data_IF_021437871253
#
_entry.id   IF_021437871253
#
_cell.length_a   1.000
_cell.length_b   1.000
_cell.length_c   1.000
_cell.angle_alpha   90.00
_cell.angle_beta   90.00
_cell.angle_gamma   90.00
#
_symmetry.space_group_name_H-M   'P 1'
#
loop_
_entity.id
_entity.type
_entity.pdbx_description
1 polymer ?
2 non-polymer ?
3 non-polymer ?
4 non-polymer ?
5 water ?
#
# COMPACT_ATOMS: atom_id res chain seq x y z
N UNK A 17 -7.77 24.32 -4.28
CA UNK A 17 -8.74 23.22 -4.63
C UNK A 17 -8.09 21.84 -4.58
N UNK A 18 -7.63 21.33 -3.39
CA UNK A 18 -7.05 19.99 -3.33
C UNK A 18 -8.12 18.92 -3.57
N UNK A 19 -7.79 17.87 -4.32
CA UNK A 19 -8.73 16.76 -4.58
C UNK A 19 -8.46 15.59 -3.66
N UNK A 20 -7.40 15.65 -2.86
CA UNK A 20 -7.00 14.48 -2.04
C UNK A 20 -6.84 14.91 -0.56
N UNK A 21 -7.91 15.45 0.04
CA UNK A 21 -7.87 16.04 1.40
C UNK A 21 -8.70 15.19 2.36
N UNK A 22 -9.86 14.69 1.95
CA UNK A 22 -10.83 14.03 2.86
C UNK A 22 -10.94 12.54 2.48
N UNK A 23 -11.03 11.67 3.47
CA UNK A 23 -11.34 10.25 3.27
C UNK A 23 -12.80 10.01 3.67
N UNK A 24 -13.54 9.35 2.79
CA UNK A 24 -14.95 8.99 3.00
C UNK A 24 -15.07 7.48 2.93
N UNK A 25 -16.14 6.94 3.52
CA UNK A 25 -16.48 5.52 3.35
C UNK A 25 -16.72 5.24 1.86
N UNK A 26 -16.04 4.26 1.28
CA UNK A 26 -16.19 3.90 -0.15
C UNK A 26 -17.64 3.45 -0.45
N UNK A 27 -18.31 2.86 0.53
CA UNK A 27 -19.66 2.25 0.26
C UNK A 27 -20.77 3.29 0.32
N UNK A 28 -20.64 4.38 1.06
CA UNK A 28 -21.79 5.29 1.31
C UNK A 28 -21.38 6.76 1.30
N UNK A 29 -20.10 7.13 1.41
CA UNK A 29 -19.77 8.56 1.44
C UNK A 29 -19.66 9.22 2.80
N UNK A 30 -19.91 8.49 3.89
CA UNK A 30 -19.74 9.05 5.23
C UNK A 30 -18.34 9.66 5.37
N UNK A 31 -18.27 10.85 5.96
CA UNK A 31 -16.96 11.50 6.23
C UNK A 31 -16.22 10.71 7.31
N UNK A 32 -14.97 10.33 7.08
CA UNK A 32 -14.23 9.47 8.04
C UNK A 32 -12.94 10.14 8.51
N UNK A 33 -12.07 10.58 7.63
CA UNK A 33 -10.79 11.15 8.10
C UNK A 33 -10.23 12.12 7.07
N UNK A 34 -8.97 12.51 7.24
CA UNK A 34 -8.29 13.53 6.40
C UNK A 34 -6.86 13.06 6.17
N UNK A 35 -6.27 13.41 5.04
CA UNK A 35 -4.86 13.10 4.77
C UNK A 35 -4.00 13.77 5.85
N UNK A 36 -4.41 14.97 6.29
CA UNK A 36 -3.62 15.73 7.30
C UNK A 36 -3.54 14.96 8.62
N UNK A 37 -4.41 13.97 8.82
CA UNK A 37 -4.49 13.24 10.11
C UNK A 37 -3.78 11.89 10.02
N UNK A 38 -3.10 11.61 8.91
CA UNK A 38 -2.27 10.37 8.84
C UNK A 38 -1.19 10.42 9.93
N UNK A 39 -0.87 9.26 10.48
CA UNK A 39 0.06 9.12 11.62
C UNK A 39 1.14 8.08 11.29
N UNK A 40 2.42 8.45 11.14
CA UNK A 40 3.49 7.46 10.96
C UNK A 40 3.90 6.64 12.19
N UNK A 41 3.08 5.66 12.59
CA UNK A 41 3.37 4.70 13.71
C UNK A 41 4.60 3.86 13.34
N UNK A 42 5.63 3.83 14.19
CA UNK A 42 6.90 3.13 13.90
C UNK A 42 7.54 3.57 12.59
N UNK A 43 7.30 4.82 12.16
CA UNK A 43 7.99 5.44 11.02
C UNK A 43 7.22 5.36 9.72
N UNK A 44 6.07 4.67 9.66
CA UNK A 44 5.28 4.53 8.41
C UNK A 44 3.80 4.64 8.75
N UNK A 45 3.01 5.36 7.95
CA UNK A 45 1.53 5.42 8.12
C UNK A 45 0.91 4.11 7.64
N UNK A 46 1.58 3.36 6.77
CA UNK A 46 1.05 2.12 6.18
C UNK A 46 1.66 0.89 6.86
N UNK A 47 0.79 -0.04 7.28
CA UNK A 47 1.15 -1.33 7.95
C UNK A 47 0.37 -2.45 7.28
N UNK A 48 1.03 -3.49 6.78
CA UNK A 48 0.31 -4.61 6.12
C UNK A 48 0.33 -5.81 7.06
N UNK A 49 -0.85 -6.35 7.35
CA UNK A 49 -1.08 -7.25 8.49
C UNK A 49 -2.05 -8.35 8.09
N UNK A 50 -2.04 -9.46 8.82
CA UNK A 50 -3.07 -10.51 8.64
C UNK A 50 -3.77 -10.78 9.95
N UNK A 51 -5.05 -11.07 9.83
CA UNK A 51 -5.82 -11.61 10.98
C UNK A 51 -5.65 -13.13 11.07
N UNK A 52 -6.18 -13.76 12.14
CA UNK A 52 -6.05 -15.19 12.30
C UNK A 52 -6.74 -16.02 11.20
N UNK A 53 -7.67 -15.42 10.46
CA UNK A 53 -8.35 -16.09 9.32
C UNK A 53 -7.53 -15.87 8.03
N UNK A 54 -6.32 -15.30 8.15
CA UNK A 54 -5.40 -15.17 7.00
C UNK A 54 -5.74 -14.00 6.11
N UNK A 55 -6.74 -13.20 6.44
CA UNK A 55 -7.13 -12.04 5.59
C UNK A 55 -6.03 -10.99 5.73
N UNK A 56 -5.57 -10.48 4.58
CA UNK A 56 -4.52 -9.41 4.55
C UNK A 56 -5.23 -8.05 4.52
N UNK A 57 -4.71 -7.11 5.31
CA UNK A 57 -5.22 -5.74 5.31
C UNK A 57 -4.07 -4.78 5.11
N UNK A 58 -4.28 -3.79 4.25
CA UNK A 58 -3.36 -2.65 4.12
C UNK A 58 -3.91 -1.54 5.00
N UNK A 59 -3.30 -1.33 6.16
CA UNK A 59 -3.85 -0.46 7.22
C UNK A 59 -3.11 0.87 7.14
N UNK A 60 -3.86 1.96 7.11
CA UNK A 60 -3.29 3.31 7.27
C UNK A 60 -3.63 3.75 8.70
N UNK A 61 -2.62 4.26 9.39
CA UNK A 61 -2.85 4.79 10.76
C UNK A 61 -3.19 6.28 10.68
N UNK A 62 -4.22 6.67 11.41
CA UNK A 62 -4.69 8.07 11.53
C UNK A 62 -4.73 8.44 13.00
N UNK A 63 -4.33 9.67 13.30
CA UNK A 63 -4.44 10.17 14.69
C UNK A 63 -5.93 10.34 15.08
N UNK A 64 -6.77 10.63 14.11
CA UNK A 64 -8.15 11.07 14.33
C UNK A 64 -9.02 10.56 13.20
N UNK A 65 -10.25 10.26 13.54
CA UNK A 65 -11.30 9.85 12.59
C UNK A 65 -12.63 10.21 13.21
N UNK A 66 -13.64 10.27 12.36
CA UNK A 66 -15.03 10.59 12.73
C UNK A 66 -15.95 9.65 11.94
N UNK A 67 -17.24 9.70 12.22
CA UNK A 67 -18.25 9.00 11.42
C UNK A 67 -18.24 7.49 11.58
N UNK A 68 -17.51 6.99 12.56
CA UNK A 68 -17.41 5.54 12.82
C UNK A 68 -18.35 5.20 13.96
N UNK A 69 -18.57 3.91 14.16
CA UNK A 69 -19.24 3.36 15.36
C UNK A 69 -18.30 2.29 15.90
N UNK A 70 -17.83 2.46 17.14
CA UNK A 70 -16.87 1.54 17.78
C UNK A 70 -17.72 0.53 18.52
N UNK A 71 -17.46 -0.76 18.26
CA UNK A 71 -18.34 -1.88 18.71
C UNK A 71 -17.67 -2.62 19.85
N UNK A 72 -18.41 -2.80 20.94
CA UNK A 72 -17.94 -3.59 22.10
C UNK A 72 -16.85 -2.89 22.90
N UNK A 73 -16.09 -3.70 23.62
CA UNK A 73 -15.05 -3.28 24.55
C UNK A 73 -13.71 -3.69 23.94
N UNK A 74 -12.62 -3.03 24.34
CA UNK A 74 -11.31 -3.31 23.76
C UNK A 74 -10.82 -4.71 24.07
N UNK A 75 -9.99 -5.25 23.19
CA UNK A 75 -9.30 -6.55 23.32
C UNK A 75 -7.83 -6.38 22.96
N UNK A 76 -6.93 -6.98 23.70
CA UNK A 76 -5.49 -7.03 23.34
C UNK A 76 -5.18 -8.23 22.45
N UNK A 77 -6.12 -9.15 22.23
CA UNK A 77 -5.85 -10.45 21.57
C UNK A 77 -5.34 -10.19 20.14
N UNK A 78 -4.17 -10.72 19.80
CA UNK A 78 -3.59 -10.63 18.43
C UNK A 78 -3.44 -9.18 17.97
N UNK A 79 -3.34 -8.22 18.86
CA UNK A 79 -3.09 -6.83 18.45
C UNK A 79 -1.84 -6.72 17.57
N UNK A 80 -2.00 -6.05 16.44
CA UNK A 80 -0.90 -5.79 15.50
C UNK A 80 0.03 -4.69 16.04
N UNK A 81 -0.37 -3.97 17.07
CA UNK A 81 0.38 -2.79 17.56
C UNK A 81 0.70 -3.02 19.04
N UNK A 82 1.99 -3.08 19.34
CA UNK A 82 2.49 -3.44 20.70
C UNK A 82 1.92 -2.48 21.72
N UNK A 83 1.25 -2.99 22.76
CA UNK A 83 0.75 -2.15 23.86
C UNK A 83 -0.64 -1.62 23.67
N UNK A 84 -1.30 -1.89 22.54
CA UNK A 84 -2.66 -1.36 22.27
C UNK A 84 -3.69 -2.47 22.23
N UNK A 85 -4.88 -2.14 22.73
CA UNK A 85 -6.09 -2.95 22.68
C UNK A 85 -6.94 -2.37 21.56
N UNK A 86 -7.70 -3.21 20.89
CA UNK A 86 -8.46 -2.77 19.70
C UNK A 86 -9.95 -2.93 19.92
N UNK A 87 -10.72 -2.09 19.25
CA UNK A 87 -12.18 -2.24 19.06
C UNK A 87 -12.46 -2.12 17.58
N UNK A 88 -13.41 -2.93 17.13
CA UNK A 88 -13.88 -2.86 15.71
C UNK A 88 -14.50 -1.49 15.45
N UNK A 89 -14.14 -0.89 14.32
CA UNK A 89 -14.68 0.41 13.87
C UNK A 89 -15.49 0.15 12.61
N UNK A 90 -16.80 0.33 12.70
CA UNK A 90 -17.68 0.27 11.53
C UNK A 90 -17.92 1.69 11.04
N UNK A 91 -18.22 1.81 9.76
CA UNK A 91 -18.85 3.04 9.25
C UNK A 91 -20.14 3.26 10.07
N UNK A 92 -20.26 4.43 10.69
CA UNK A 92 -21.44 4.75 11.47
C UNK A 92 -22.69 4.90 10.66
N UNK A 93 -22.55 5.10 9.36
CA UNK A 93 -23.70 5.26 8.45
C UNK A 93 -24.12 3.89 7.91
N UNK A 94 -23.21 3.20 7.23
CA UNK A 94 -23.62 1.98 6.46
C UNK A 94 -23.22 0.67 7.17
N UNK A 95 -22.37 0.71 8.19
CA UNK A 95 -22.00 -0.52 8.92
C UNK A 95 -20.85 -1.27 8.29
N UNK A 96 -20.28 -0.77 7.20
CA UNK A 96 -19.07 -1.38 6.55
C UNK A 96 -17.94 -1.46 7.59
N UNK A 97 -17.22 -2.57 7.63
CA UNK A 97 -16.06 -2.66 8.55
C UNK A 97 -14.90 -1.83 7.99
N UNK A 98 -14.57 -0.67 8.58
CA UNK A 98 -13.54 0.22 8.04
C UNK A 98 -12.19 0.04 8.74
N UNK A 99 -12.17 -0.59 9.92
CA UNK A 99 -10.90 -0.82 10.61
C UNK A 99 -11.09 -0.98 12.10
N UNK A 100 -10.19 -0.40 12.86
CA UNK A 100 -10.12 -0.59 14.33
C UNK A 100 -9.71 0.71 14.99
N UNK A 101 -10.19 0.90 16.20
CA UNK A 101 -9.68 1.94 17.10
C UNK A 101 -8.76 1.29 18.13
N UNK A 102 -7.59 1.86 18.30
CA UNK A 102 -6.56 1.35 19.24
C UNK A 102 -6.51 2.29 20.44
N UNK A 103 -6.43 1.70 21.62
CA UNK A 103 -6.35 2.45 22.89
C UNK A 103 -5.48 1.68 23.87
N UNK A 104 -5.17 2.30 25.00
CA UNK A 104 -4.57 1.62 26.15
C UNK A 104 -3.04 1.64 26.10
N UNK A 105 -2.47 2.29 25.08
CA UNK A 105 -1.02 2.28 24.85
C UNK A 105 -0.38 3.59 25.27
N UNK A 106 0.77 3.89 24.68
CA UNK A 106 1.65 5.04 25.04
C UNK A 106 2.15 5.72 23.76
N UNK A 107 2.06 7.04 23.71
CA UNK A 107 2.73 7.91 22.70
C UNK A 107 2.49 7.36 21.28
N UNK A 108 1.25 7.41 20.75
CA UNK A 108 0.09 7.97 21.41
C UNK A 108 -0.71 6.94 22.23
N UNK A 109 -1.59 7.43 23.12
CA UNK A 109 -2.46 6.53 23.90
C UNK A 109 -3.43 5.85 22.94
N UNK A 110 -3.89 6.55 21.91
CA UNK A 110 -4.94 6.04 21.00
C UNK A 110 -4.64 6.43 19.54
N UNK A 111 -5.18 5.66 18.61
CA UNK A 111 -5.17 6.02 17.16
C UNK A 111 -6.15 5.12 16.44
N UNK A 112 -6.35 5.38 15.14
CA UNK A 112 -7.22 4.55 14.28
C UNK A 112 -6.37 3.84 13.23
N UNK A 113 -6.64 2.55 13.03
CA UNK A 113 -6.07 1.81 11.91
C UNK A 113 -7.15 1.49 10.92
N UNK A 114 -7.17 2.19 9.78
CA UNK A 114 -8.27 2.04 8.82
C UNK A 114 -7.77 1.27 7.57
N UNK A 115 -8.68 0.49 7.02
CA UNK A 115 -8.39 -0.33 5.82
C UNK A 115 -8.44 0.57 4.57
N UNK A 116 -7.29 0.83 3.96
CA UNK A 116 -7.20 1.92 2.95
C UNK A 116 -8.16 1.66 1.79
N UNK A 117 -8.31 0.41 1.31
CA UNK A 117 -9.14 0.17 0.12
C UNK A 117 -10.63 0.20 0.47
N UNK A 118 -11.01 0.46 1.70
CA UNK A 118 -12.42 0.63 2.07
C UNK A 118 -12.76 2.12 2.19
N UNK A 119 -11.82 3.00 1.89
CA UNK A 119 -12.01 4.48 1.92
C UNK A 119 -11.94 4.97 0.47
N UNK A 120 -12.47 6.18 0.26
CA UNK A 120 -12.30 6.94 -0.98
C UNK A 120 -11.71 8.30 -0.63
N UNK A 121 -10.73 8.76 -1.37
CA UNK A 121 -10.05 10.05 -1.12
C UNK A 121 -10.56 11.10 -2.09
N UNK A 122 -10.76 12.33 -1.62
CA UNK A 122 -11.35 13.36 -2.47
C UNK A 122 -11.34 14.73 -1.81
N UNK A 123 -11.96 15.70 -2.50
CA UNK A 123 -11.92 17.10 -2.08
C UNK A 123 -12.60 17.39 -0.74
N UNK A 124 -12.17 18.48 -0.08
CA UNK A 124 -12.71 18.93 1.22
C UNK A 124 -14.17 19.37 1.04
N UNK B 21 1.34 -8.95 -20.00
CA UNK B 21 -0.08 -8.63 -19.82
C UNK B 21 -0.43 -7.24 -20.35
N UNK B 22 -1.59 -7.12 -21.06
CA UNK B 22 -2.09 -5.81 -21.55
C UNK B 22 -3.47 -5.52 -20.96
N UNK B 23 -3.81 -4.24 -20.93
CA UNK B 23 -5.15 -3.76 -20.55
C UNK B 23 -5.82 -3.21 -21.80
N UNK B 24 -6.99 -3.73 -22.10
CA UNK B 24 -7.76 -3.31 -23.29
C UNK B 24 -9.00 -2.59 -22.83
N UNK B 25 -9.54 -1.74 -23.70
CA UNK B 25 -10.87 -1.14 -23.47
C UNK B 25 -11.88 -2.29 -23.33
N UNK B 26 -12.63 -2.31 -22.23
CA UNK B 26 -13.62 -3.40 -21.99
C UNK B 26 -14.74 -3.32 -23.04
N UNK B 27 -15.03 -2.12 -23.57
CA UNK B 27 -16.18 -1.96 -24.51
C UNK B 27 -15.81 -2.37 -25.93
N UNK B 28 -14.59 -2.10 -26.41
CA UNK B 28 -14.28 -2.38 -27.85
C UNK B 28 -13.02 -3.23 -28.05
N UNK B 29 -12.23 -3.48 -27.02
CA UNK B 29 -11.04 -4.31 -27.19
C UNK B 29 -9.77 -3.58 -27.55
N UNK B 30 -9.80 -2.28 -27.82
CA UNK B 30 -8.57 -1.55 -28.20
C UNK B 30 -7.54 -1.72 -27.10
N UNK B 31 -6.29 -2.02 -27.45
CA UNK B 31 -5.17 -2.00 -26.50
C UNK B 31 -5.01 -0.56 -25.96
N UNK B 32 -4.92 -0.43 -24.64
CA UNK B 32 -4.80 0.90 -23.97
C UNK B 32 -3.50 0.98 -23.16
N UNK B 33 -3.20 0.04 -22.28
CA UNK B 33 -1.95 0.12 -21.50
C UNK B 33 -1.45 -1.27 -21.17
N UNK B 34 -0.44 -1.35 -20.31
CA UNK B 34 0.35 -2.58 -20.09
C UNK B 34 0.57 -2.73 -18.59
N UNK B 35 0.60 -3.97 -18.09
CA UNK B 35 0.95 -4.17 -16.68
C UNK B 35 2.35 -3.62 -16.40
N UNK B 36 3.26 -3.69 -17.38
CA UNK B 36 4.66 -3.23 -17.16
C UNK B 36 4.67 -1.72 -16.85
N UNK B 37 3.62 -1.01 -17.20
CA UNK B 37 3.55 0.46 -17.08
C UNK B 37 2.80 0.88 -15.82
N UNK B 38 2.36 -0.08 -14.98
CA UNK B 38 1.76 0.29 -13.69
C UNK B 38 2.73 1.18 -12.91
N UNK B 39 2.18 2.21 -12.26
CA UNK B 39 2.96 3.27 -11.62
C UNK B 39 2.46 3.48 -10.19
N UNK B 40 3.26 3.18 -9.16
CA UNK B 40 2.80 3.40 -7.77
C UNK B 40 2.88 4.85 -7.29
N UNK B 41 1.94 5.69 -7.72
CA UNK B 41 1.83 7.12 -7.29
C UNK B 41 1.50 7.17 -5.80
N UNK B 42 2.30 7.90 -5.02
CA UNK B 42 2.14 7.96 -3.55
C UNK B 42 2.20 6.59 -2.90
N UNK B 43 2.87 5.61 -3.52
CA UNK B 43 3.14 4.29 -2.92
C UNK B 43 2.15 3.22 -3.36
N UNK B 44 1.11 3.54 -4.13
CA UNK B 44 0.14 2.51 -4.57
C UNK B 44 -0.27 2.78 -6.00
N UNK B 45 -0.41 1.75 -6.84
CA UNK B 45 -0.98 1.97 -8.20
C UNK B 45 -2.51 2.13 -8.14
N UNK B 46 -3.16 1.60 -7.09
CA UNK B 46 -4.64 1.74 -6.93
C UNK B 46 -4.99 2.92 -6.00
N UNK B 47 -5.90 3.79 -6.47
CA UNK B 47 -6.44 4.93 -5.71
C UNK B 47 -7.96 4.88 -5.86
N UNK B 48 -8.62 4.74 -4.73
CA UNK B 48 -10.11 4.91 -4.68
C UNK B 48 -10.35 6.38 -4.37
N UNK B 49 -11.09 7.05 -5.23
CA UNK B 49 -11.20 8.54 -5.19
C UNK B 49 -12.65 8.94 -5.42
N UNK B 50 -13.03 10.13 -5.00
CA UNK B 50 -14.36 10.69 -5.31
C UNK B 50 -14.18 12.09 -5.89
N UNK B 51 -15.03 12.42 -6.83
CA UNK B 51 -15.01 13.79 -7.46
C UNK B 51 -15.95 14.72 -6.66
N UNK B 52 -16.01 16.04 -7.01
CA UNK B 52 -16.86 16.97 -6.30
C UNK B 52 -18.36 16.67 -6.40
N UNK B 53 -18.77 15.91 -7.41
CA UNK B 53 -20.18 15.46 -7.55
C UNK B 53 -20.43 14.19 -6.73
N UNK B 54 -19.42 13.72 -5.99
CA UNK B 54 -19.60 12.56 -5.09
C UNK B 54 -19.49 11.24 -5.86
N UNK B 55 -19.13 11.22 -7.12
CA UNK B 55 -18.98 9.96 -7.87
C UNK B 55 -17.68 9.29 -7.41
N UNK B 56 -17.71 7.98 -7.13
CA UNK B 56 -16.52 7.23 -6.66
C UNK B 56 -15.95 6.43 -7.81
N UNK B 57 -14.64 6.45 -7.96
CA UNK B 57 -13.89 5.71 -8.99
C UNK B 57 -12.77 4.94 -8.33
N UNK B 58 -12.47 3.77 -8.89
CA UNK B 58 -11.26 3.00 -8.51
C UNK B 58 -10.32 3.12 -9.68
N UNK B 59 -9.21 3.80 -9.43
CA UNK B 59 -8.25 4.28 -10.45
C UNK B 59 -6.96 3.48 -10.32
N UNK B 60 -6.41 2.99 -11.43
CA UNK B 60 -5.04 2.42 -11.46
C UNK B 60 -4.17 3.38 -12.24
N UNK B 61 -2.97 3.64 -11.72
CA UNK B 61 -2.04 4.60 -12.34
C UNK B 61 -1.09 3.87 -13.29
N UNK B 62 -0.95 4.41 -14.49
CA UNK B 62 -0.02 3.89 -15.51
C UNK B 62 0.89 5.00 -16.00
N UNK B 63 2.13 4.73 -16.31
CA UNK B 63 3.08 5.77 -16.82
C UNK B 63 2.63 6.26 -18.22
N UNK B 64 2.27 5.33 -19.07
CA UNK B 64 1.95 5.56 -20.49
C UNK B 64 0.64 4.86 -20.81
N UNK B 65 0.07 5.21 -21.95
CA UNK B 65 -1.09 4.55 -22.55
C UNK B 65 -1.06 4.86 -24.02
N UNK B 66 -1.91 4.18 -24.76
CA UNK B 66 -2.11 4.42 -26.18
C UNK B 66 -3.60 4.23 -26.50
N UNK B 67 -4.02 4.75 -27.63
CA UNK B 67 -5.37 4.46 -28.11
C UNK B 67 -6.42 5.33 -27.45
N UNK B 68 -6.05 6.26 -26.57
CA UNK B 68 -7.05 7.17 -25.96
C UNK B 68 -7.17 8.45 -26.77
N UNK B 69 -8.20 9.23 -26.47
CA UNK B 69 -8.34 10.62 -26.95
C UNK B 69 -8.55 11.50 -25.73
N UNK B 70 -7.66 12.44 -25.50
CA UNK B 70 -7.71 13.38 -24.38
C UNK B 70 -8.51 14.58 -24.83
N UNK B 71 -9.52 14.98 -24.06
CA UNK B 71 -10.49 16.02 -24.48
C UNK B 71 -10.31 17.26 -23.58
N UNK B 72 -10.21 18.43 -24.19
CA UNK B 72 -10.22 19.70 -23.44
C UNK B 72 -8.86 20.11 -22.95
N UNK B 73 -8.76 21.33 -22.42
CA UNK B 73 -7.50 21.87 -21.89
C UNK B 73 -7.31 21.28 -20.50
N UNK B 74 -6.07 21.13 -20.02
CA UNK B 74 -5.84 20.59 -18.68
C UNK B 74 -6.42 21.53 -17.62
N UNK B 75 -6.86 20.94 -16.50
CA UNK B 75 -7.41 21.66 -15.34
C UNK B 75 -6.66 21.24 -14.10
N UNK B 76 -6.36 22.22 -13.22
CA UNK B 76 -5.81 21.89 -11.89
C UNK B 76 -6.90 21.69 -10.84
N UNK B 77 -8.15 22.03 -11.17
CA UNK B 77 -9.25 22.09 -10.14
C UNK B 77 -9.49 20.67 -9.59
N UNK B 78 -9.39 20.50 -8.28
CA UNK B 78 -9.73 19.25 -7.57
C UNK B 78 -8.96 18.08 -8.13
N UNK B 79 -7.75 18.32 -8.64
CA UNK B 79 -6.86 17.21 -9.02
C UNK B 79 -6.69 16.21 -7.86
N UNK B 80 -6.83 14.92 -8.17
CA UNK B 80 -6.58 13.87 -7.16
C UNK B 80 -5.07 13.73 -6.84
N UNK B 81 -4.21 14.28 -7.68
CA UNK B 81 -2.74 14.14 -7.55
C UNK B 81 -2.11 15.51 -7.47
N UNK B 82 -1.66 15.88 -6.27
CA UNK B 82 -1.01 17.17 -5.95
C UNK B 82 0.08 17.48 -7.00
N UNK B 83 -0.02 18.63 -7.64
CA UNK B 83 1.02 19.14 -8.56
C UNK B 83 0.74 18.80 -10.01
N UNK B 84 -0.38 18.12 -10.30
CA UNK B 84 -0.73 17.72 -11.68
C UNK B 84 -2.06 18.34 -12.08
N UNK B 85 -2.16 18.68 -13.36
CA UNK B 85 -3.42 19.05 -14.04
C UNK B 85 -3.98 17.81 -14.74
N UNK B 86 -5.29 17.74 -14.91
CA UNK B 86 -5.93 16.56 -15.52
C UNK B 86 -6.67 16.92 -16.78
N UNK B 87 -6.77 15.95 -17.69
CA UNK B 87 -7.66 15.98 -18.88
C UNK B 87 -8.41 14.65 -18.97
N UNK B 88 -9.68 14.71 -19.33
CA UNK B 88 -10.52 13.50 -19.54
C UNK B 88 -9.92 12.62 -20.65
N UNK B 89 -9.88 11.32 -20.42
CA UNK B 89 -9.38 10.33 -21.42
C UNK B 89 -10.50 9.40 -21.86
N UNK B 90 -10.85 9.46 -23.12
CA UNK B 90 -11.83 8.52 -23.72
C UNK B 90 -11.07 7.47 -24.54
N UNK B 91 -11.63 6.29 -24.69
CA UNK B 91 -11.16 5.37 -25.75
C UNK B 91 -11.26 6.10 -27.10
N UNK B 92 -10.16 6.15 -27.85
CA UNK B 92 -10.13 6.82 -29.16
C UNK B 92 -10.99 6.11 -30.19
N UNK B 93 -11.23 4.82 -29.96
CA UNK B 93 -11.93 3.97 -30.93
C UNK B 93 -13.43 3.98 -30.66
N UNK B 94 -13.87 3.81 -29.43
CA UNK B 94 -15.33 3.70 -29.12
C UNK B 94 -15.90 4.81 -28.22
N UNK B 95 -15.07 5.68 -27.64
CA UNK B 95 -15.55 6.81 -26.82
C UNK B 95 -15.82 6.47 -25.36
N UNK B 96 -15.63 5.21 -24.94
CA UNK B 96 -15.79 4.84 -23.50
C UNK B 96 -14.93 5.75 -22.63
N UNK B 97 -15.43 6.24 -21.50
CA UNK B 97 -14.63 7.08 -20.58
C UNK B 97 -13.71 6.18 -19.78
N UNK B 98 -12.41 6.14 -20.07
CA UNK B 98 -11.50 5.18 -19.43
C UNK B 98 -10.71 5.82 -18.28
N UNK B 99 -10.66 7.14 -18.16
CA UNK B 99 -9.97 7.79 -17.02
C UNK B 99 -9.55 9.20 -17.36
N UNK B 100 -8.33 9.51 -16.97
CA UNK B 100 -7.77 10.87 -17.05
C UNK B 100 -6.27 10.79 -17.32
N UNK B 101 -5.75 11.81 -17.97
CA UNK B 101 -4.30 12.05 -18.12
C UNK B 101 -3.87 13.16 -17.21
N UNK B 102 -2.72 13.02 -16.56
CA UNK B 102 -2.15 13.98 -15.61
C UNK B 102 -0.85 14.52 -16.19
N UNK B 103 -0.64 15.82 -16.05
CA UNK B 103 0.57 16.47 -16.61
C UNK B 103 0.97 17.65 -15.74
N UNK B 104 2.19 18.16 -15.99
CA UNK B 104 2.66 19.43 -15.38
C UNK B 104 3.35 19.21 -14.05
N UNK B 105 3.60 17.96 -13.66
CA UNK B 105 4.33 17.63 -12.43
C UNK B 105 5.80 17.34 -12.69
N UNK B 106 6.41 16.67 -11.71
CA UNK B 106 7.84 16.26 -11.69
C UNK B 106 7.93 14.83 -11.21
N UNK B 107 8.72 13.99 -11.89
CA UNK B 107 9.05 12.61 -11.45
C UNK B 107 7.78 11.88 -10.97
N UNK B 108 6.86 11.47 -11.88
CA UNK B 108 6.99 11.74 -13.31
C UNK B 108 6.31 13.03 -13.75
N UNK B 109 6.62 13.49 -14.96
CA UNK B 109 5.99 14.72 -15.50
C UNK B 109 4.54 14.43 -15.83
N UNK B 110 4.27 13.22 -16.33
CA UNK B 110 2.92 12.84 -16.82
C UNK B 110 2.63 11.37 -16.45
N UNK B 111 1.35 11.06 -16.34
CA UNK B 111 0.87 9.66 -16.15
C UNK B 111 -0.62 9.63 -16.40
N UNK B 112 -1.18 8.45 -16.39
CA UNK B 112 -2.62 8.20 -16.56
C UNK B 112 -3.21 7.61 -15.29
N UNK B 113 -4.42 8.05 -14.96
CA UNK B 113 -5.27 7.34 -13.97
C UNK B 113 -6.45 6.74 -14.68
N UNK B 114 -6.41 5.42 -14.85
CA UNK B 114 -7.44 4.71 -15.65
C UNK B 114 -8.39 3.95 -14.72
N UNK B 115 -9.64 3.93 -15.10
CA UNK B 115 -10.73 3.30 -14.31
C UNK B 115 -10.64 1.78 -14.50
N UNK B 116 -10.22 1.07 -13.48
CA UNK B 116 -9.91 -0.38 -13.53
C UNK B 116 -11.09 -1.15 -14.11
N UNK B 117 -12.31 -0.84 -13.67
CA UNK B 117 -13.54 -1.58 -14.07
C UNK B 117 -13.86 -1.41 -15.55
N UNK B 118 -13.26 -0.43 -16.22
CA UNK B 118 -13.55 -0.15 -17.64
C UNK B 118 -12.48 -0.75 -18.54
N UNK B 119 -11.54 -1.49 -17.97
CA UNK B 119 -10.46 -2.15 -18.70
C UNK B 119 -10.67 -3.66 -18.57
N UNK B 120 -10.07 -4.40 -19.48
CA UNK B 120 -10.01 -5.86 -19.44
C UNK B 120 -8.55 -6.26 -19.55
N UNK B 121 -8.04 -7.00 -18.59
CA UNK B 121 -6.63 -7.45 -18.62
C UNK B 121 -6.58 -8.80 -19.30
N UNK B 122 -5.54 -9.02 -20.10
CA UNK B 122 -5.37 -10.29 -20.82
C UNK B 122 -4.01 -10.37 -21.47
N UNK B 123 -3.63 -11.54 -22.02
CA UNK B 123 -2.40 -11.69 -22.78
C UNK B 123 -2.30 -10.78 -24.02
N UNK B 124 -1.08 -10.43 -24.38
CA UNK B 124 -0.76 -9.51 -25.49
C UNK B 124 -1.07 -10.13 -26.87
N UNK C 17 4.49 -7.58 19.44
CA UNK C 17 2.99 -7.52 19.34
C UNK C 17 2.45 -8.94 19.12
N UNK C 18 1.39 -9.39 19.85
CA UNK C 18 0.95 -10.79 19.75
C UNK C 18 0.37 -11.15 18.37
N UNK C 19 0.04 -10.14 17.55
CA UNK C 19 -0.45 -10.35 16.17
C UNK C 19 0.67 -10.20 15.16
N UNK C 20 1.92 -10.04 15.61
CA UNK C 20 3.09 -9.89 14.72
C UNK C 20 4.15 -10.97 15.05
N UNK C 21 3.79 -12.24 14.88
CA UNK C 21 4.69 -13.40 15.16
C UNK C 21 5.15 -14.07 13.87
N UNK C 22 4.36 -14.06 12.78
CA UNK C 22 4.73 -14.70 11.48
C UNK C 22 4.90 -13.61 10.44
N UNK C 23 5.93 -13.74 9.61
CA UNK C 23 6.28 -12.74 8.59
C UNK C 23 6.04 -13.38 7.22
N UNK C 24 5.29 -12.68 6.38
CA UNK C 24 4.84 -13.20 5.07
C UNK C 24 5.13 -12.20 3.97
N UNK C 25 5.18 -12.66 2.75
CA UNK C 25 5.25 -11.75 1.57
C UNK C 25 4.02 -10.83 1.54
N UNK C 26 4.21 -9.53 1.46
CA UNK C 26 3.11 -8.52 1.42
C UNK C 26 2.28 -8.72 0.15
N UNK C 27 2.89 -9.13 -0.95
CA UNK C 27 2.22 -9.19 -2.28
C UNK C 27 1.38 -10.45 -2.39
N UNK C 28 1.80 -11.59 -1.85
CA UNK C 28 1.04 -12.85 -2.08
C UNK C 28 0.74 -13.64 -0.80
N UNK C 29 1.39 -13.35 0.32
CA UNK C 29 1.11 -14.04 1.59
C UNK C 29 1.96 -15.28 1.85
N UNK C 30 2.88 -15.62 0.96
CA UNK C 30 3.85 -16.72 1.21
C UNK C 30 4.46 -16.57 2.61
N UNK C 31 4.49 -17.64 3.37
CA UNK C 31 5.12 -17.64 4.71
C UNK C 31 6.63 -17.59 4.53
N UNK C 32 7.31 -16.68 5.23
CA UNK C 32 8.79 -16.48 5.04
C UNK C 32 9.55 -16.76 6.34
N UNK C 33 9.16 -16.16 7.47
CA UNK C 33 9.90 -16.40 8.73
C UNK C 33 9.01 -16.09 9.92
N UNK C 34 9.60 -16.11 11.12
CA UNK C 34 8.84 -15.97 12.37
C UNK C 34 9.74 -15.29 13.41
N UNK C 35 9.09 -14.70 14.38
CA UNK C 35 9.73 -13.87 15.43
C UNK C 35 10.75 -14.74 16.17
N UNK C 36 10.56 -16.05 16.31
CA UNK C 36 11.55 -16.93 17.00
C UNK C 36 12.95 -16.83 16.35
N UNK C 37 12.99 -16.50 15.05
CA UNK C 37 14.29 -16.51 14.31
C UNK C 37 14.81 -15.09 14.10
N UNK C 38 14.11 -14.10 14.65
CA UNK C 38 14.46 -12.67 14.46
C UNK C 38 15.71 -12.41 15.29
N UNK C 39 16.70 -11.72 14.72
CA UNK C 39 17.94 -11.43 15.48
C UNK C 39 17.91 -9.98 15.96
N UNK C 40 17.79 -9.70 17.28
CA UNK C 40 17.89 -8.34 17.79
C UNK C 40 19.31 -7.76 17.82
N UNK C 41 19.48 -6.45 17.59
CA UNK C 41 20.75 -5.73 17.89
C UNK C 41 20.38 -4.74 18.98
N UNK C 42 20.87 -4.99 20.20
CA UNK C 42 20.47 -4.22 21.40
C UNK C 42 18.95 -4.24 21.53
N UNK C 43 18.31 -3.05 21.47
CA UNK C 43 16.87 -2.86 21.66
C UNK C 43 16.09 -2.82 20.35
N UNK C 44 16.77 -2.98 19.21
CA UNK C 44 16.17 -2.84 17.86
C UNK C 44 15.99 -4.20 17.20
N UNK C 45 14.78 -4.50 16.73
CA UNK C 45 14.53 -5.66 15.85
C UNK C 45 14.80 -5.22 14.41
N UNK C 46 14.49 -3.97 14.07
CA UNK C 46 14.67 -3.41 12.70
C UNK C 46 15.94 -2.55 12.68
N UNK C 47 16.71 -2.62 11.58
CA UNK C 47 17.89 -1.78 11.28
C UNK C 47 17.54 -0.76 10.21
N UNK C 48 17.77 0.53 10.45
CA UNK C 48 17.56 1.59 9.43
C UNK C 48 18.84 1.67 8.58
N UNK C 49 18.68 1.48 7.27
CA UNK C 49 19.82 1.47 6.32
C UNK C 49 19.45 2.34 5.12
N UNK C 50 20.47 2.85 4.43
CA UNK C 50 20.26 3.62 3.18
C UNK C 50 20.99 2.89 2.05
N UNK C 51 20.34 2.77 0.90
CA UNK C 51 21.01 2.23 -0.31
C UNK C 51 21.88 3.33 -0.93
N UNK C 52 22.65 3.02 -1.99
CA UNK C 52 23.54 4.02 -2.59
C UNK C 52 22.83 5.27 -3.10
N UNK C 53 21.52 5.19 -3.40
CA UNK C 53 20.71 6.33 -3.88
C UNK C 53 20.16 7.11 -2.69
N UNK C 54 20.48 6.69 -1.46
CA UNK C 54 20.00 7.37 -0.24
C UNK C 54 18.56 7.04 0.10
N UNK C 55 17.97 6.02 -0.51
CA UNK C 55 16.62 5.54 -0.12
C UNK C 55 16.75 4.81 1.22
N UNK C 56 15.84 5.07 2.17
CA UNK C 56 15.83 4.42 3.51
C UNK C 56 15.00 3.13 3.47
N UNK C 57 15.54 2.08 4.07
CA UNK C 57 14.86 0.80 4.32
C UNK C 57 14.98 0.47 5.81
N UNK C 58 13.97 -0.19 6.35
CA UNK C 58 14.04 -0.90 7.64
C UNK C 58 14.26 -2.37 7.27
N UNK C 59 15.35 -2.95 7.73
CA UNK C 59 15.68 -4.38 7.47
C UNK C 59 15.44 -5.17 8.76
N UNK C 60 14.81 -6.33 8.65
CA UNK C 60 14.73 -7.33 9.75
C UNK C 60 15.71 -8.46 9.42
N UNK C 61 16.55 -8.84 10.38
CA UNK C 61 17.49 -9.97 10.20
C UNK C 61 16.92 -11.23 10.85
N UNK C 62 16.93 -12.34 10.11
CA UNK C 62 16.41 -13.65 10.56
C UNK C 62 17.49 -14.71 10.39
N UNK C 63 17.66 -15.58 11.37
CA UNK C 63 18.67 -16.65 11.29
C UNK C 63 18.20 -17.70 10.26
N UNK C 64 16.89 -17.89 10.13
CA UNK C 64 16.30 -18.92 9.23
C UNK C 64 15.15 -18.30 8.47
N UNK C 65 14.89 -18.78 7.26
CA UNK C 65 13.69 -18.38 6.49
C UNK C 65 13.32 -19.53 5.58
N UNK C 66 12.09 -19.45 5.08
CA UNK C 66 11.60 -20.41 4.08
C UNK C 66 10.91 -19.64 2.96
N UNK C 67 10.64 -20.37 1.87
CA UNK C 67 9.73 -19.83 0.85
C UNK C 67 10.36 -18.80 -0.05
N UNK C 68 11.67 -18.58 0.06
CA UNK C 68 12.37 -17.61 -0.82
C UNK C 68 12.99 -18.37 -1.99
N UNK C 69 13.46 -17.63 -2.97
CA UNK C 69 14.34 -18.17 -4.02
C UNK C 69 15.57 -17.25 -4.07
N UNK C 70 16.75 -17.81 -3.80
CA UNK C 70 18.01 -17.02 -3.76
C UNK C 70 18.62 -17.06 -5.15
N UNK C 71 18.84 -15.90 -5.78
CA UNK C 71 19.19 -15.86 -7.23
C UNK C 71 20.57 -15.23 -7.38
N UNK C 72 21.37 -15.73 -8.33
CA UNK C 72 22.59 -15.06 -8.80
C UNK C 72 23.78 -15.27 -7.89
N UNK C 73 24.89 -14.62 -8.20
CA UNK C 73 26.16 -14.80 -7.46
C UNK C 73 26.20 -13.83 -6.30
N UNK C 74 26.93 -14.13 -5.22
CA UNK C 74 27.07 -13.18 -4.11
C UNK C 74 27.81 -11.92 -4.55
N UNK C 75 27.48 -10.80 -3.91
CA UNK C 75 28.15 -9.50 -4.13
C UNK C 75 28.51 -8.89 -2.77
N UNK C 76 29.68 -8.26 -2.68
CA UNK C 76 30.06 -7.45 -1.52
C UNK C 76 29.65 -5.99 -1.66
N UNK C 77 29.14 -5.59 -2.84
CA UNK C 77 28.94 -4.16 -3.20
C UNK C 77 27.98 -3.51 -2.20
N UNK C 78 28.45 -2.44 -1.54
CA UNK C 78 27.64 -1.59 -0.62
C UNK C 78 26.94 -2.44 0.45
N UNK C 79 27.57 -3.55 0.86
CA UNK C 79 26.91 -4.44 1.85
C UNK C 79 26.63 -3.64 3.12
N UNK C 80 25.41 -3.74 3.65
CA UNK C 80 25.03 -3.06 4.92
C UNK C 80 25.66 -3.75 6.12
N UNK C 81 26.20 -4.96 5.95
CA UNK C 81 26.75 -5.76 7.07
C UNK C 81 28.23 -6.03 6.76
N UNK C 82 29.12 -5.43 7.53
CA UNK C 82 30.59 -5.48 7.28
C UNK C 82 31.05 -6.94 7.28
N UNK C 83 31.69 -7.40 6.19
CA UNK C 83 32.26 -8.76 6.11
C UNK C 83 31.29 -9.79 5.54
N UNK C 84 30.11 -9.37 5.11
CA UNK C 84 29.12 -10.27 4.48
C UNK C 84 28.91 -9.89 3.01
N UNK C 85 28.80 -10.93 2.16
CA UNK C 85 28.34 -10.80 0.75
C UNK C 85 26.84 -11.10 0.72
N UNK C 86 26.11 -10.48 -0.20
CA UNK C 86 24.65 -10.69 -0.30
C UNK C 86 24.28 -11.34 -1.63
N UNK C 87 23.17 -12.04 -1.59
CA UNK C 87 22.48 -12.64 -2.77
C UNK C 87 21.02 -12.20 -2.69
N UNK C 88 20.42 -11.86 -3.81
CA UNK C 88 19.01 -11.43 -3.85
C UNK C 88 18.10 -12.57 -3.38
N UNK C 89 17.13 -12.23 -2.54
CA UNK C 89 16.07 -13.16 -2.07
C UNK C 89 14.73 -12.71 -2.64
N UNK C 90 14.14 -13.53 -3.52
CA UNK C 90 12.78 -13.30 -4.03
C UNK C 90 11.79 -14.17 -3.28
N UNK C 91 10.55 -13.73 -3.23
CA UNK C 91 9.43 -14.63 -2.82
C UNK C 91 9.39 -15.80 -3.81
N UNK C 92 9.39 -17.03 -3.30
CA UNK C 92 9.33 -18.20 -4.19
C UNK C 92 7.95 -18.37 -4.82
N UNK C 93 6.93 -17.74 -4.26
CA UNK C 93 5.55 -17.92 -4.77
C UNK C 93 5.24 -16.87 -5.83
N UNK C 94 5.62 -15.61 -5.63
CA UNK C 94 5.18 -14.53 -6.55
C UNK C 94 6.35 -13.78 -7.20
N UNK C 95 7.58 -13.98 -6.73
CA UNK C 95 8.74 -13.32 -7.35
C UNK C 95 9.07 -11.96 -6.76
N UNK C 96 8.26 -11.42 -5.85
CA UNK C 96 8.54 -10.11 -5.18
C UNK C 96 9.95 -10.10 -4.59
N UNK C 97 10.68 -9.00 -4.73
CA UNK C 97 12.02 -8.88 -4.09
C UNK C 97 11.83 -8.59 -2.61
N UNK C 98 12.12 -9.55 -1.73
CA UNK C 98 11.84 -9.36 -0.28
C UNK C 98 13.10 -8.94 0.49
N UNK C 99 14.28 -9.18 -0.06
CA UNK C 99 15.52 -8.82 0.65
C UNK C 99 16.70 -9.60 0.11
N UNK C 100 17.59 -10.02 1.01
CA UNK C 100 18.88 -10.62 0.64
C UNK C 100 19.24 -11.74 1.61
N UNK C 101 20.06 -12.65 1.14
CA UNK C 101 20.74 -13.64 2.00
C UNK C 101 22.19 -13.18 2.15
N UNK C 102 22.66 -13.16 3.38
CA UNK C 102 24.03 -12.71 3.70
C UNK C 102 24.87 -13.91 4.10
N UNK C 103 26.13 -13.92 3.65
CA UNK C 103 27.05 -15.06 3.88
C UNK C 103 28.48 -14.56 3.95
N UNK C 104 29.38 -15.44 4.39
CA UNK C 104 30.83 -15.22 4.35
C UNK C 104 31.33 -14.59 5.63
N UNK C 105 30.47 -14.38 6.64
CA UNK C 105 30.88 -13.81 7.94
C UNK C 105 31.15 -14.86 9.01
N UNK C 106 31.16 -14.40 10.27
CA UNK C 106 31.33 -15.19 11.50
C UNK C 106 30.31 -14.72 12.54
N UNK C 107 29.65 -15.64 13.23
CA UNK C 107 28.74 -15.36 14.39
C UNK C 107 27.78 -14.22 14.04
N UNK C 108 26.77 -14.44 13.16
CA UNK C 108 26.59 -15.71 12.46
C UNK C 108 27.30 -15.77 11.10
N UNK C 109 27.47 -16.97 10.56
CA UNK C 109 28.08 -17.15 9.23
C UNK C 109 27.10 -16.59 8.20
N UNK C 110 25.80 -16.84 8.41
CA UNK C 110 24.74 -16.50 7.41
C UNK C 110 23.50 -16.00 8.12
N UNK C 111 22.69 -15.22 7.40
CA UNK C 111 21.37 -14.77 7.87
C UNK C 111 20.64 -14.17 6.68
N UNK C 112 19.36 -13.90 6.88
CA UNK C 112 18.50 -13.24 5.88
C UNK C 112 18.19 -11.82 6.36
N UNK C 113 18.42 -10.86 5.48
CA UNK C 113 18.05 -9.45 5.72
C UNK C 113 16.88 -9.07 4.88
N UNK C 114 15.68 -8.98 5.47
CA UNK C 114 14.45 -8.78 4.67
C UNK C 114 13.91 -7.37 4.91
N UNK C 115 13.30 -6.83 3.86
CA UNK C 115 12.79 -5.43 3.84
C UNK C 115 11.44 -5.42 4.56
N UNK C 116 11.35 -4.71 5.68
CA UNK C 116 10.08 -4.52 6.44
C UNK C 116 8.91 -4.15 5.50
N UNK C 117 9.11 -3.25 4.56
CA UNK C 117 8.00 -2.73 3.73
C UNK C 117 7.62 -3.73 2.63
N UNK C 118 8.29 -4.87 2.54
CA UNK C 118 7.92 -5.92 1.55
C UNK C 118 7.25 -7.08 2.29
N UNK C 119 7.06 -6.96 3.61
CA UNK C 119 6.50 -8.06 4.44
C UNK C 119 5.17 -7.62 5.04
N UNK C 120 4.40 -8.61 5.46
CA UNK C 120 3.17 -8.47 6.25
C UNK C 120 3.34 -9.33 7.51
N UNK C 121 2.79 -8.89 8.62
CA UNK C 121 2.90 -9.62 9.91
C UNK C 121 1.52 -10.12 10.31
N UNK C 122 1.49 -11.32 10.94
CA UNK C 122 0.26 -11.85 11.53
C UNK C 122 0.55 -12.74 12.73
N UNK C 123 -0.52 -13.19 13.41
CA UNK C 123 -0.39 -14.08 14.56
C UNK C 123 0.07 -15.50 14.17
N UNK C 124 0.60 -16.28 15.12
CA UNK C 124 1.08 -17.65 14.82
C UNK C 124 -0.12 -18.56 14.50
X LIG D 1 -20.28 3.63 4.91
X LIG E 1 -4.95 -5.69 15.82
X LIG E 1 -5.78 -6.48 15.40
X LIG E 1 -5.41 -7.79 15.12
X LIG E 1 -7.19 -6.08 15.12
X LIG E 1 -8.16 -7.25 15.10
X LIG E 1 -7.63 -8.35 14.22
X LIG E 1 -6.21 -8.75 14.57
X LIG E 1 -5.78 -9.88 14.33
X LIG E 1 -8.81 -9.74 14.17
X LIG E 1 -8.90 -10.82 15.57
X LIG E 1 -9.79 -11.87 15.42
X LIG E 1 -9.96 -12.80 16.43
X LIG E 1 -9.25 -12.67 17.61
X LIG E 1 -8.34 -11.63 17.75
X LIG E 1 -8.17 -10.69 16.73
X LIG F 1 -13.01 1.32 -26.73
X LIG G 1 -8.20 14.40 -10.69
X LIG G 1 -9.37 14.48 -10.97
X LIG G 1 -10.23 15.00 -10.04
X LIG G 1 -9.90 14.10 -12.31
X LIG G 1 -11.40 14.25 -12.49
X LIG G 1 -12.01 15.30 -11.61
X LIG G 1 -11.58 15.19 -10.17
X LIG G 1 -12.30 15.36 -9.20
X LIG G 1 -13.79 15.25 -11.89
X LIG G 1 -14.35 16.89 -11.64
X LIG G 1 -13.49 17.94 -11.34
X LIG G 1 -14.02 19.21 -11.14
X LIG G 1 -15.38 19.40 -11.16
X LIG G 1 -16.24 18.34 -11.40
X LIG G 1 -15.72 17.08 -11.64
X LIG H 1 5.03 -13.30 -2.73
X LIG I 1 23.52 -4.90 1.64
X LIG I 1 22.92 -4.36 0.72
X LIG I 1 23.16 -3.01 0.46
X LIG I 1 21.96 -5.07 -0.17
X LIG I 1 21.68 -4.33 -1.47
X LIG I 1 21.32 -2.88 -1.19
X LIG I 1 22.44 -2.21 -0.40
X LIG I 1 22.71 -1.01 -0.48
X LIG I 1 20.83 -2.02 -2.76
X LIG I 1 22.10 -2.37 -3.98
X LIG I 1 23.44 -2.12 -3.73
X LIG I 1 24.39 -2.45 -4.67
X LIG I 1 24.03 -3.02 -5.88
X LIG I 1 22.70 -3.25 -6.13
X LIG I 1 21.74 -2.94 -5.20
#
# INVERSE_FOLDING_TARGET
>A
AMPLDAGGQNSTQMVLAPGASIFRCRQCGQTISRRDWLLPMGGDHEHVVFNPAGMIFRVWCFSLAQGLRLIGAPSGEFSWFKGYDWTIALCGQCGSHLGWHYEGGSQPQTFFGLIKDRLAEGPAD
>B
AMPLDAGGQNSTQMVLAPGASIFRCRQCGQTISRRDWLLPMGGDHEHVVFNPAGMIFRVWCFSLAQGLRLIGAPSGEFSWFKGYDWTIALCGQCGSHLGWHYEGGSQPQTFFGLIKDRLAEGPAD
>C
AMPLDAGGQNSTQMVLAPGASIFRCRQCGQTISRRDWLLPMGGDHEHVVFNPAGMIFRVWCFSLAQGLRLIGAPSGEFSWFKGYDWTIALCGQCGSHLGWHYEGGSQPQTFFGLIKDRLAEGPAD
>D hetero
1 ZN ZN
>E hetero
1 A1IXA O2 C11 N1 C10 C9 C2 C1 O1 S1 C3 C8 C7 C6 C5 C4
>F hetero
1 ZN ZN
>G hetero
1 A1I4R O2 C11 N1 C10 C9 C2 C1 O1 S1 C3 C8 C7 C6 C5 C4
>H hetero
1 ZN ZN
>I hetero
1 A1IXA O2 C11 N1 C10 C9 C2 C1 O1 S1 C3 C8 C7 C6 C5 C4
#
